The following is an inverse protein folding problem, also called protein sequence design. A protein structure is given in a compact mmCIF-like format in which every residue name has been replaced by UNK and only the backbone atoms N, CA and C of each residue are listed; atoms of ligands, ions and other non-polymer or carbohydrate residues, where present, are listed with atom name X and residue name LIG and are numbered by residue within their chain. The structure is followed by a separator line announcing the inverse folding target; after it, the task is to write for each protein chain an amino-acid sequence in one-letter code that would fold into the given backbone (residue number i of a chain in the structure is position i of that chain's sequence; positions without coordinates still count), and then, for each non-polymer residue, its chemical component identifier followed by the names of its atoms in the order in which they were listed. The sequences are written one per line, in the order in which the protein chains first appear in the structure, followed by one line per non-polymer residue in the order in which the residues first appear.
data_IF_576284604626
#
_entry.id   IF_576284604626
#
_cell.length_a   1.000
_cell.length_b   1.000
_cell.length_c   1.000
_cell.angle_alpha   90.00
_cell.angle_beta   90.00
_cell.angle_gamma   90.00
#
_symmetry.space_group_name_H-M   'P 1'
#
loop_
_entity.id
_entity.type
_entity.pdbx_description
1 polymer ?
#
# COMPACT_ATOMS: atom_id res chain seq x y z
N UNK A 1 -15.53 6.98 9.37
CA UNK A 1 -16.44 6.98 8.44
C UNK A 1 -16.28 6.69 7.17
N UNK A 2 -16.62 5.22 6.61
CA UNK A 2 -16.47 4.61 5.84
C UNK A 2 -17.26 3.19 5.75
N UNK A 3 -18.48 2.84 4.43
CA UNK A 3 -18.80 1.57 4.48
C UNK A 3 -20.60 2.20 4.61
N UNK A 4 -21.05 2.92 3.86
CA UNK A 4 -22.61 3.00 3.70
C UNK A 4 -23.07 3.04 2.24
N UNK A 5 -22.09 3.76 1.08
CA UNK A 5 -22.30 4.10 -0.26
C UNK A 5 -22.05 2.90 -1.25
N UNK A 6 -22.16 1.82 -0.87
CA UNK A 6 -21.96 1.35 -2.42
C UNK A 6 -23.25 0.08 -2.34
N UNK A 7 -24.20 0.42 -1.55
CA UNK A 7 -25.50 -0.19 -2.71
C UNK A 7 -26.25 0.65 -3.81
N UNK A 8 -25.54 -0.28 -5.18
CA UNK A 8 -25.97 0.01 -6.37
C UNK A 8 -27.69 0.02 -6.21
N UNK A 9 -28.24 1.17 -6.85
CA UNK A 9 -30.04 1.25 -6.92
C UNK A 9 -29.89 0.15 -7.60
N UNK A 10 -30.81 -0.68 -7.04
CA UNK A 10 -31.86 -1.80 -7.19
C UNK A 10 -32.76 -1.86 -7.91
N UNK A 11 -32.69 -0.71 -8.77
CA UNK A 11 -33.47 -0.32 -9.42
C UNK A 11 -33.49 -1.00 -11.81
N UNK A 12 -32.12 -1.25 -11.77
CA UNK A 12 -31.72 -2.08 -12.87
C UNK A 12 -31.38 -3.34 -12.64
N UNK A 13 -31.86 -4.39 -13.47
CA UNK A 13 -31.82 -6.01 -13.69
C UNK A 13 -30.03 -5.63 -13.72
N UNK A 14 -29.57 -5.24 -15.35
CA UNK A 14 -29.07 -5.18 -16.30
C UNK A 14 -28.12 -4.02 -15.67
N UNK A 15 -26.54 -3.89 -14.38
CA UNK A 15 -26.26 -2.63 -14.28
C UNK A 15 -25.14 -2.02 -14.81
N UNK A 16 -24.33 -3.34 -15.98
CA UNK A 16 -23.49 -2.78 -16.35
C UNK A 16 -22.90 -3.88 -17.37
N UNK A 17 -21.35 -3.60 -17.84
CA UNK A 17 -20.86 -4.68 -18.83
C UNK A 17 -19.66 -5.02 -18.27
N UNK A 18 -19.32 -6.37 -17.52
CA UNK A 18 -17.92 -6.47 -18.03
C UNK A 18 -17.09 -7.22 -19.50
N UNK A 19 -16.20 -6.54 -19.35
CA UNK A 19 -15.87 -6.63 -21.09
C UNK A 19 -13.89 -7.27 -20.87
N UNK A 20 -13.40 -7.99 -21.82
CA UNK A 20 -11.97 -8.74 -22.13
C UNK A 20 -11.22 -8.24 -23.34
N UNK A 21 -10.90 -7.90 -23.38
CA UNK A 21 -9.71 -7.20 -24.38
C UNK A 21 -8.87 -7.90 -24.87
N UNK A 22 -7.76 -8.01 -26.11
CA UNK A 22 -6.64 -8.23 -26.18
C UNK A 22 -5.73 -6.62 -26.26
N UNK A 23 -4.29 -7.33 -26.27
CA UNK A 23 -3.47 -6.17 -26.18
C UNK A 23 -4.06 -5.36 -27.47
N UNK A 24 -4.17 -5.52 -28.48
CA UNK A 24 -4.69 -4.96 -29.78
C UNK A 24 -5.48 -4.08 -29.65
N UNK A 25 -6.33 -4.51 -28.45
CA UNK A 25 -7.90 -3.78 -28.05
C UNK A 25 -9.02 -3.86 -28.57
N UNK A 26 -8.75 -5.23 -29.81
CA UNK A 26 -9.65 -5.68 -29.76
C UNK A 26 -10.40 -6.51 -28.77
N UNK A 27 -12.42 -6.60 -28.85
CA UNK A 27 -13.07 -7.27 -27.51
C UNK A 27 -12.86 -8.70 -28.04
N UNK A 28 -13.03 -9.56 -26.88
CA UNK A 28 -12.84 -11.07 -27.08
C UNK A 28 -14.34 -11.58 -26.38
N UNK A 29 -14.13 -10.70 -25.30
CA UNK A 29 -16.08 -11.45 -24.57
C UNK A 29 -16.97 -9.79 -23.99
N UNK A 30 -17.79 -10.36 -24.04
CA UNK A 30 -18.43 -9.24 -23.19
C UNK A 30 -19.45 -9.94 -21.82
N UNK A 31 -19.95 -9.66 -20.55
CA UNK A 31 -20.86 -9.88 -20.21
C UNK A 31 -21.67 -9.35 -19.74
N UNK A 32 -23.13 -9.41 -19.15
CA UNK A 32 -23.53 -8.64 -18.32
C UNK A 32 -23.43 -8.56 -17.17
N UNK A 33 -23.62 -7.48 -16.26
CA UNK A 33 -23.60 -7.38 -14.39
C UNK A 33 -25.20 -7.65 -14.38
N UNK A 34 -25.01 -8.62 -14.33
CA UNK A 34 -27.19 -8.63 -13.30
C UNK A 34 -26.83 -9.01 -11.94
N UNK A 35 -27.85 -7.97 -11.40
CA UNK A 35 -27.98 -7.44 -10.20
C UNK A 35 -26.39 -7.09 -8.98
N UNK A 36 -25.83 -6.91 -9.65
CA UNK A 36 -24.50 -7.09 -8.88
C UNK A 36 -23.66 -6.07 -9.81
N UNK A 37 -22.90 -5.13 -8.67
CA UNK A 37 -21.63 -4.24 -9.46
C UNK A 37 -20.79 -5.64 -10.33
N UNK A 38 -19.43 -5.00 -10.33
CA UNK A 38 -18.13 -5.79 -10.75
C UNK A 38 -17.87 -6.76 -9.42
N UNK A 39 -18.13 -7.90 -9.86
CA UNK A 39 -17.78 -9.20 -8.88
C UNK A 39 -17.13 -10.08 -9.54
N UNK A 40 -16.10 -10.35 -8.83
CA UNK A 40 -15.10 -11.44 -8.92
C UNK A 40 -15.42 -12.65 -10.08
N UNK A 41 -16.70 -13.32 -9.86
CA UNK A 41 -17.12 -13.88 -10.83
C UNK A 41 -17.52 -13.66 -12.16
N UNK A 42 -17.18 -12.33 -12.78
CA UNK A 42 -16.77 -11.83 -14.09
C UNK A 42 -15.61 -12.20 -14.69
N UNK A 43 -14.81 -11.73 -13.83
CA UNK A 43 -13.11 -12.25 -14.60
C UNK A 43 -13.10 -13.73 -14.08
N UNK A 44 -13.39 -14.62 -13.34
CA UNK A 44 -13.50 -15.88 -13.37
C UNK A 44 -14.10 -16.59 -14.38
N UNK A 45 -15.11 -15.74 -15.04
CA UNK A 45 -16.07 -16.61 -16.56
C UNK A 45 -15.06 -16.15 -17.24
N UNK A 46 -14.58 -15.07 -17.51
CA UNK A 46 -13.36 -14.46 -18.64
C UNK A 46 -12.21 -15.46 -18.45
N UNK A 47 -11.73 -15.89 -17.50
CA UNK A 47 -10.68 -16.93 -16.91
C UNK A 47 -10.76 -17.83 -17.84
N UNK A 48 -11.75 -18.38 -17.54
CA UNK A 48 -12.47 -19.77 -17.83
C UNK A 48 -12.50 -19.84 -19.36
N UNK A 49 -12.90 -18.85 -20.08
CA UNK A 49 -12.79 -19.03 -21.39
C UNK A 49 -11.57 -18.39 -21.92
N UNK A 50 -10.78 -17.79 -21.46
CA UNK A 50 -9.06 -17.56 -21.67
C UNK A 50 -8.28 -19.23 -21.48
N UNK A 51 -8.72 -19.63 -20.65
CA UNK A 51 -7.98 -21.04 -20.54
C UNK A 51 -8.81 -22.10 -21.54
N UNK A 52 -9.70 -22.13 -22.01
CA UNK A 52 -11.15 -22.99 -23.15
C UNK A 52 -10.23 -22.54 -24.13
N UNK A 53 -10.10 -21.13 -24.73
CA UNK A 53 -9.84 -20.63 -25.81
C UNK A 53 -8.95 -20.26 -26.55
N UNK A 54 -7.53 -19.63 -25.30
CA UNK A 54 -6.46 -19.07 -26.07
C UNK A 54 -5.68 -20.13 -25.60
N UNK A 55 -4.23 -19.84 -26.20
CA UNK A 55 -2.88 -21.20 -25.94
C UNK A 55 -1.98 -20.62 -24.30
N UNK A 56 -1.45 -21.49 -24.06
CA UNK A 56 -0.78 -21.69 -23.11
C UNK A 56 -0.07 -19.88 -22.93
N UNK A 57 0.40 -19.62 -21.30
CA UNK A 57 1.31 -18.20 -21.18
C UNK A 57 0.23 -16.71 -21.28
N UNK A 58 -1.14 -16.79 -21.16
CA UNK A 58 -1.46 -15.55 -20.84
C UNK A 58 -1.18 -15.05 -19.82
N UNK A 59 -1.38 -13.62 -20.64
CA UNK A 59 -1.24 -12.84 -19.19
C UNK A 59 -2.62 -12.13 -18.68
N UNK A 60 -2.89 -11.98 -17.46
CA UNK A 60 -4.16 -11.62 -17.34
C UNK A 60 -4.05 -10.36 -16.76
N UNK A 61 -4.63 -8.97 -17.39
CA UNK A 61 -4.12 -7.97 -16.78
C UNK A 61 -5.72 -7.82 -16.08
N UNK A 62 -5.62 -7.00 -14.86
CA UNK A 62 -6.64 -6.29 -13.91
C UNK A 62 -6.48 -5.10 -12.81
N UNK A 63 -7.13 -4.39 -12.65
CA UNK A 63 -6.65 -3.45 -11.68
C UNK A 63 -6.13 -4.28 -10.64
N UNK A 64 -7.21 -4.82 -10.05
CA UNK A 64 -7.25 -5.89 -8.61
C UNK A 64 -6.39 -6.92 -8.99
N UNK A 65 -5.42 -7.38 -10.04
CA UNK A 65 -5.06 -8.90 -10.33
C UNK A 65 -4.30 -9.14 -9.38
N UNK A 66 -3.51 -8.79 -8.46
CA UNK A 66 -2.76 -9.15 -7.45
C UNK A 66 -3.83 -9.94 -6.44
N UNK A 67 -5.10 -9.51 -6.17
CA UNK A 67 -6.26 -9.82 -5.57
C UNK A 67 -6.79 -11.26 -5.61
N UNK A 68 -7.12 -10.59 -7.59
CA UNK A 68 -7.76 -11.80 -8.06
C UNK A 68 -6.32 -13.15 -8.01
N UNK A 69 -5.64 -12.82 -8.46
CA UNK A 69 -4.47 -14.10 -8.42
C UNK A 69 -4.99 -14.78 -7.12
N UNK A 70 -5.41 -14.67 -5.65
CA UNK A 70 -5.98 -15.32 -4.72
C UNK A 70 -6.97 -15.78 -4.87
N UNK A 71 -7.81 -15.40 -5.59
CA UNK A 71 -9.51 -15.72 -5.64
C UNK A 71 -8.80 -16.58 -6.97
N UNK A 72 -8.29 -16.43 -7.72
CA UNK A 72 -7.78 -17.57 -9.16
C UNK A 72 -7.34 -18.82 -8.69
N UNK A 73 -6.62 -18.76 -7.55
CA UNK A 73 -5.73 -19.87 -6.71
C UNK A 73 -7.11 -21.08 -5.78
N UNK A 74 -7.90 -20.25 -5.43
CA UNK A 74 -8.92 -20.78 -4.40
C UNK A 74 -10.16 -21.34 -5.22
N UNK A 75 -9.94 -21.32 -6.62
CA UNK A 75 -10.72 -21.64 -7.62
C UNK A 75 -11.58 -22.69 -8.25
N UNK A 76 -11.82 -23.13 -9.05
CA UNK A 76 -11.82 -24.38 -9.34
C UNK A 76 -11.35 -24.70 -11.16
N UNK A 77 -10.69 -23.02 -11.11
CA UNK A 77 -9.72 -23.27 -12.63
C UNK A 77 -7.95 -23.10 -12.12
N UNK A 78 -7.67 -23.08 -10.88
CA UNK A 78 -6.59 -22.64 -10.00
C UNK A 78 -5.66 -24.05 -10.98
N UNK A 79 -5.90 -25.27 -10.97
CA UNK A 79 -5.14 -26.20 -11.61
C UNK A 79 -4.72 -25.90 -12.95
N UNK A 80 -5.98 -25.33 -13.73
CA UNK A 80 -5.47 -25.35 -15.19
C UNK A 80 -4.63 -24.21 -15.56
N UNK A 81 -5.23 -23.47 -14.87
CA UNK A 81 -4.56 -22.00 -14.69
C UNK A 81 -3.09 -21.69 -14.74
N UNK A 82 -2.86 -22.69 -13.44
CA UNK A 82 -0.86 -23.44 -13.38
C UNK A 82 -0.50 -24.07 -14.42
N UNK A 83 -1.79 -25.31 -14.98
CA UNK A 83 -0.73 -25.80 -16.18
C UNK A 83 -0.83 -25.31 -16.93
N UNK A 84 -1.56 -24.06 -17.68
CA UNK A 84 -1.17 -23.47 -18.23
C UNK A 84 -0.16 -22.34 -18.57
N UNK A 85 0.58 -22.16 -17.06
CA UNK A 85 1.12 -20.75 -16.80
C UNK A 85 0.62 -19.60 -17.14
N UNK A 86 -0.88 -19.19 -16.79
CA UNK A 86 -1.28 -17.97 -16.77
C UNK A 86 -0.49 -17.22 -15.74
N UNK A 87 -0.57 -15.76 -15.57
CA UNK A 87 0.09 -14.87 -14.73
C UNK A 87 -0.88 -14.15 -14.40
N UNK A 88 -1.40 -13.63 -13.71
CA UNK A 88 -2.04 -11.79 -13.23
C UNK A 88 -1.72 -10.96 -13.59
N UNK A 89 -1.47 -9.97 -14.15
CA UNK A 89 -0.97 -8.80 -13.82
C UNK A 89 -2.09 -7.39 -13.82
N UNK A 90 -1.37 -6.45 -13.02
CA UNK A 90 -2.02 -5.22 -12.21
C UNK A 90 -1.64 -4.23 -13.46
N UNK A 91 -2.61 -3.00 -14.07
CA UNK A 91 -1.94 -2.48 -15.15
C UNK A 91 -0.69 -1.05 -14.78
N UNK A 92 0.13 -0.47 -15.59
CA UNK A 92 0.65 0.19 -14.85
C UNK A 92 0.62 1.36 -14.16
N UNK A 93 -0.58 1.84 -13.95
CA UNK A 93 -0.86 3.02 -13.71
C UNK A 93 -1.56 2.88 -12.20
N UNK A 94 -2.20 1.50 -11.66
CA UNK A 94 -2.21 1.12 -10.37
C UNK A 94 -1.43 0.37 -10.19
N UNK A 95 -0.28 -0.40 -10.56
CA UNK A 95 0.84 -1.10 -9.82
C UNK A 95 1.24 -0.37 -9.65
N UNK A 96 2.15 0.87 -9.78
CA UNK A 96 2.69 1.95 -9.53
C UNK A 96 2.32 1.78 -7.62
N UNK A 97 0.87 2.41 -8.17
CA UNK A 97 0.45 2.72 -6.92
C UNK A 97 0.39 1.42 -5.25
N UNK A 98 0.90 0.12 -5.89
CA UNK A 98 0.85 -1.12 -5.33
C UNK A 98 2.12 -0.64 -4.10
N UNK A 99 2.24 -1.41 -3.30
CA UNK A 99 3.81 -2.03 -2.05
C UNK A 99 4.52 -2.57 -3.44
N UNK A 100 5.69 -2.19 -2.72
CA UNK A 100 7.26 -3.00 -3.29
C UNK A 100 6.88 -4.15 -3.87
N UNK A 101 6.57 -5.35 -3.21
CA UNK A 101 6.44 -6.71 -3.28
C UNK A 101 5.24 -7.15 -4.10
N UNK A 102 4.43 -6.36 -4.01
CA UNK A 102 3.27 -6.49 -5.01
C UNK A 102 3.84 -6.28 -6.52
N UNK A 103 4.45 -5.31 -6.09
CA UNK A 103 4.72 -4.26 -8.06
C UNK A 103 6.21 -5.61 -8.24
N UNK A 104 7.00 -5.94 -7.82
CA UNK A 104 7.91 -6.71 -8.11
C UNK A 104 7.43 -8.62 -8.41
N UNK A 105 5.94 -8.48 -8.35
CA UNK A 105 5.20 -9.60 -8.63
C UNK A 105 4.52 -9.48 -10.16
N UNK A 106 3.49 -8.47 -9.71
CA UNK A 106 2.57 -8.24 -11.01
C UNK A 106 2.48 -6.72 -11.61
N UNK A 107 3.52 -5.94 -11.89
CA UNK A 107 3.56 -4.90 -12.21
C UNK A 107 3.99 -5.59 -13.86
N UNK A 108 3.98 -4.48 -14.82
CA UNK A 108 3.78 -5.55 -16.09
C UNK A 108 5.28 -5.53 -16.19
N UNK A 109 6.20 -3.77 -16.11
CA UNK A 109 7.58 -3.97 -16.49
C UNK A 109 8.57 -4.91 -15.52
N UNK A 110 7.80 -6.14 -14.82
CA UNK A 110 9.04 -7.08 -14.30
C UNK A 110 8.34 -8.52 -14.79
N UNK A 111 7.42 -8.40 -15.87
CA UNK A 111 6.68 -9.67 -16.44
C UNK A 111 7.00 -9.97 -17.67
N UNK A 112 8.17 -10.96 -17.96
CA UNK A 112 8.12 -11.12 -19.39
C UNK A 112 7.49 -11.49 -20.28
N UNK A 113 7.23 -10.68 -21.13
CA UNK A 113 6.29 -10.80 -22.23
C UNK A 113 5.25 -9.56 -22.64
N UNK A 114 5.71 -8.51 -21.83
CA UNK A 114 4.19 -7.16 -21.45
C UNK A 114 5.24 -6.25 -22.24
N UNK A 115 6.46 -6.24 -23.19
CA UNK A 115 6.75 -5.25 -23.80
C UNK A 115 6.09 -3.99 -22.94
N UNK A 116 5.89 -2.88 -23.91
CA UNK A 116 5.71 -1.66 -23.57
C UNK A 116 4.03 -1.15 -22.93
N UNK A 117 3.41 -2.15 -23.07
CA UNK A 117 2.30 -2.43 -22.96
C UNK A 117 1.96 -1.92 -21.26
N UNK A 118 0.68 -0.52 -21.27
CA UNK A 118 0.42 0.25 -19.73
C UNK A 118 -0.90 -0.90 -19.37
N UNK A 119 -1.33 -1.46 -20.18
CA UNK A 119 -2.71 -2.18 -20.12
C UNK A 119 -4.02 -1.01 -19.82
N UNK A 120 -3.92 0.19 -20.32
CA UNK A 120 -4.91 1.04 -19.99
C UNK A 120 -5.99 0.81 -20.82
N UNK A 121 -5.81 0.19 -21.81
CA UNK A 121 -7.03 -0.23 -22.95
C UNK A 121 -8.54 -0.16 -22.88
N UNK A 122 -8.96 -0.97 -21.61
CA UNK A 122 -10.02 -1.27 -21.00
C UNK A 122 -10.96 0.23 -20.75
N UNK A 123 -10.13 1.21 -20.04
CA UNK A 123 -10.16 2.45 -19.55
C UNK A 123 -10.66 3.49 -20.64
N UNK A 124 -10.09 2.90 -21.69
CA UNK A 124 -10.43 3.91 -22.77
C UNK A 124 -11.66 3.14 -23.56
N UNK A 125 -11.58 2.34 -23.30
CA UNK A 125 -12.71 1.27 -24.23
C UNK A 125 -14.18 1.44 -23.54
N UNK A 126 -14.45 1.76 -22.45
CA UNK A 126 -15.62 1.79 -21.31
C UNK A 126 -15.37 3.36 -21.78
N UNK A 127 -14.59 4.49 -21.69
CA UNK A 127 -14.67 5.95 -22.06
C UNK A 127 -16.02 6.02 -23.62
N UNK A 128 -15.26 5.15 -24.41
CA UNK A 128 -16.40 5.19 -25.55
C UNK A 128 -17.58 4.53 -25.59
N UNK A 129 -17.69 3.16 -24.79
CA UNK A 129 -18.80 2.90 -24.63
C UNK A 129 -19.80 3.35 -23.75
N UNK A 130 -19.51 4.46 -23.14
CA UNK A 130 -21.02 5.97 -22.73
C UNK A 130 -21.89 6.19 -23.58
N UNK A 131 -21.28 6.30 -25.12
CA UNK A 131 -22.36 6.74 -25.82
C UNK A 131 -23.24 6.06 -26.39
N UNK A 132 -23.21 5.44 -25.79
CA UNK A 132 -24.69 3.53 -25.98
C UNK A 132 -25.35 3.80 -24.89
N UNK A 133 -24.59 4.29 -23.44
CA UNK A 133 -25.19 4.29 -22.34
C UNK A 133 -26.30 4.43 -22.33
N UNK A 134 -27.09 5.86 -22.76
CA UNK A 134 -28.27 6.66 -22.44
C UNK A 134 -29.31 5.96 -23.55
N UNK A 135 -29.28 5.24 -24.38
CA UNK A 135 -29.98 4.53 -25.46
C UNK A 135 -30.33 2.80 -24.96
N UNK A 136 -29.41 2.72 -24.05
CA UNK A 136 -28.87 1.03 -23.76
C UNK A 136 -29.67 1.01 -22.01
N UNK A 137 -29.80 2.00 -21.35
CA UNK A 137 -30.35 2.41 -19.72
C UNK A 137 -31.39 1.91 -19.46
N UNK A 138 -32.60 2.27 -20.54
CA UNK A 138 -34.11 1.70 -20.30
C UNK A 138 -34.86 0.47 -21.73
N UNK A 139 -33.59 0.35 -22.36
CA UNK A 139 -34.12 -0.92 -23.46
C UNK A 139 -34.26 -1.96 -22.61
N UNK A 140 -34.76 -2.73 -23.16
CA UNK A 140 -35.49 -4.35 -23.01
C UNK A 140 -33.97 -4.95 -23.49
N UNK A 141 -33.84 -5.92 -22.41
CA UNK A 141 -32.69 -6.63 -22.67
C UNK A 141 -32.04 -6.80 -23.95
N UNK A 142 -33.33 -7.70 -24.97
CA UNK A 142 -32.94 -7.21 -26.39
C UNK A 142 -32.08 -6.24 -27.65
N UNK A 143 -32.64 -5.01 -27.19
CA UNK A 143 -32.66 -3.99 -27.69
C UNK A 143 -30.79 -3.55 -26.91
N UNK A 144 -30.91 -3.68 -25.84
CA UNK A 144 -29.65 -3.31 -25.19
C UNK A 144 -28.23 -4.28 -25.87
N UNK A 145 -28.84 -5.88 -26.08
CA UNK A 145 -27.54 -6.48 -26.47
C UNK A 145 -27.17 -6.04 -28.14
N UNK A 146 -28.28 -5.59 -28.56
CA UNK A 146 -27.76 -4.88 -30.53
C UNK A 146 -27.45 -3.84 -30.30
N UNK A 147 -27.47 -2.47 -29.48
CA UNK A 147 -26.85 -1.13 -29.48
C UNK A 147 -25.06 -1.44 -28.91
N UNK A 148 -25.08 -2.52 -27.82
CA UNK A 148 -24.03 -2.97 -27.48
C UNK A 148 -22.85 -3.91 -28.10
N UNK A 149 -23.66 -4.91 -28.96
CA UNK A 149 -22.85 -5.50 -30.10
C UNK A 149 -22.61 -4.73 -31.52
N UNK A 150 -23.79 -3.39 -31.60
CA UNK A 150 -23.00 -2.75 -33.23
C UNK A 150 -21.85 -1.79 -32.24
N UNK A 151 -22.03 -1.07 -31.36
CA UNK A 151 -21.06 -0.15 -31.01
C UNK A 151 -19.64 -1.19 -30.65
N UNK A 152 -19.26 -2.11 -30.14
CA UNK A 152 -18.01 -3.11 -29.99
C UNK A 152 -17.74 -3.57 -31.66
N UNK A 153 -18.54 -3.57 -32.06
CA UNK A 153 -18.03 -4.83 -33.58
C UNK A 153 -17.55 -3.07 -34.32
N UNK A 154 -18.51 -2.33 -33.95
CA UNK A 154 -17.65 -0.62 -35.16
C UNK A 154 -16.05 -0.74 -34.39
N UNK A 155 -15.87 -0.88 -32.98
CA UNK A 155 -14.79 -0.48 -32.39
C UNK A 155 -14.06 -1.51 -32.74
N UNK A 156 -13.91 -2.70 -33.15
CA UNK A 156 -13.06 -3.72 -33.47
C UNK A 156 -12.85 -3.33 -35.10
N UNK A 157 -13.31 -2.80 -35.70
CA UNK A 157 -13.51 -2.52 -37.34
C UNK A 157 -12.55 -1.72 -37.37
N UNK A 158 -12.89 -0.29 -36.18
CA UNK A 158 -11.52 0.89 -35.98
C UNK A 158 -10.75 0.41 -35.90
N UNK A 159 -9.96 -0.61 -34.85
CA UNK A 159 -8.72 -1.39 -34.22
C UNK A 159 -8.69 -1.68 -34.77
N UNK A 160 -9.21 -2.90 -36.25
CA UNK A 160 -8.72 -3.80 -37.35
C UNK A 160 -7.73 -3.19 -38.24
N UNK A 161 -8.88 -2.03 -38.68
CA UNK A 161 -7.74 -1.34 -39.39
C UNK A 161 -6.80 -0.14 -38.93
N UNK A 162 -6.36 -0.09 -38.07
CA UNK A 162 -5.40 0.57 -37.34
C UNK A 162 -4.36 -0.23 -36.86
N UNK A 163 -4.34 -1.28 -36.86
CA UNK A 163 -4.03 -2.28 -35.75
C UNK A 163 -2.28 -2.44 -36.41
N UNK A 164 -2.04 -2.45 -37.51
CA UNK A 164 -0.71 -2.66 -38.49
C UNK A 164 -0.19 -1.10 -38.04
N UNK A 165 -0.68 0.28 -38.16
CA UNK A 165 -0.15 1.39 -37.48
C UNK A 165 0.47 0.97 -35.86
N UNK A 166 -0.85 0.74 -35.59
CA UNK A 166 -0.44 0.54 -33.97
C UNK A 166 0.92 -0.26 -33.48
N UNK A 167 1.02 -1.53 -34.17
CA UNK A 167 2.15 -2.34 -34.02
C UNK A 167 3.40 -1.58 -34.61
N UNK A 168 3.42 -1.06 -35.87
CA UNK A 168 4.56 -0.63 -36.03
C UNK A 168 4.67 0.43 -35.51
N UNK A 169 4.20 1.54 -34.79
CA UNK A 169 4.33 2.73 -34.00
C UNK A 169 5.20 2.10 -32.92
N UNK A 170 4.70 0.77 -32.05
CA UNK A 170 5.64 0.67 -31.33
C UNK A 170 6.57 0.03 -31.19
N UNK A 171 6.79 -0.74 -32.68
CA UNK A 171 8.20 -1.48 -33.05
C UNK A 171 8.96 -0.29 -32.91
N UNK A 172 8.75 1.25 -33.33
CA UNK A 172 9.66 2.18 -33.75
C UNK A 172 9.78 2.83 -32.27
N UNK A 173 9.21 2.75 -31.08
CA UNK A 173 9.08 3.03 -29.95
C UNK A 173 10.44 2.21 -29.53
N UNK A 174 9.90 0.89 -29.19
CA UNK A 174 10.86 0.07 -28.79
C UNK A 174 12.21 0.43 -29.48
N UNK A 175 12.94 0.05 -30.83
CA UNK A 175 14.04 0.86 -31.23
C UNK A 175 14.72 2.16 -30.66
N UNK A 176 14.02 3.12 -30.58
CA UNK A 176 13.73 4.59 -30.08
C UNK A 176 14.51 4.16 -28.43
N UNK A 177 13.37 3.51 -27.65
CA UNK A 177 13.87 3.39 -26.33
C UNK A 177 15.40 2.46 -26.41
N UNK A 178 15.06 1.24 -27.55
CA UNK A 178 16.62 0.48 -27.43
C UNK A 178 18.08 1.25 -27.59
N UNK A 179 17.38 2.59 -28.73
CA UNK A 179 19.01 3.16 -29.11
C UNK A 179 19.92 4.13 -28.18
N UNK A 180 18.63 4.95 -27.63
CA UNK A 180 18.66 6.14 -26.82
C UNK A 180 19.20 5.91 -24.94
N UNK A 181 18.61 4.86 -24.89
CA UNK A 181 18.62 4.28 -23.42
C UNK A 181 19.67 3.36 -23.06
N UNK A 182 19.89 2.87 -24.28
CA UNK A 182 21.14 1.57 -24.01
C UNK A 182 22.31 2.33 -23.67
N UNK A 183 22.66 3.18 -24.48
CA UNK A 183 23.85 4.02 -24.25
C UNK A 183 24.02 4.68 -22.83
N UNK A 184 22.81 5.32 -22.04
CA UNK A 184 22.78 6.17 -21.05
C UNK A 184 22.63 4.79 -20.15
N UNK A 185 22.58 3.54 -20.14
CA UNK A 185 22.32 3.18 -19.15
C UNK A 185 23.72 2.15 -18.71
N UNK A 186 24.31 2.24 -19.94
CA UNK A 186 25.88 1.82 -20.50
C UNK A 186 26.93 2.72 -19.35
N UNK A 187 27.21 4.02 -19.61
CA UNK A 187 27.63 5.36 -19.13
C UNK A 187 27.02 5.41 -17.52
N UNK A 188 25.93 4.87 -17.24
CA UNK A 188 25.28 5.23 -15.73
C UNK A 188 26.54 4.34 -15.30
N UNK A 189 26.39 2.70 -15.57
CA UNK A 189 27.20 1.58 -15.38
C UNK A 189 28.58 1.79 -14.90
N UNK A 190 29.00 2.70 -16.10
CA UNK A 190 31.03 2.74 -15.90
C UNK A 190 30.72 3.65 -14.61
N UNK A 191 29.87 4.82 -14.25
CA UNK A 191 30.18 6.10 -13.52
C UNK A 191 30.11 5.56 -12.26
N UNK A 192 28.89 4.39 -11.92
CA UNK A 192 28.56 3.99 -10.83
C UNK A 192 29.26 2.43 -10.27
N UNK A 193 30.47 1.87 -11.26
CA UNK A 193 31.13 0.90 -10.93
C UNK A 193 30.21 -0.38 -10.96
N UNK A 194 29.50 -0.14 -12.10
CA UNK A 194 28.02 -1.53 -11.74
C UNK A 194 28.64 -2.37 -12.79
N UNK A 195 28.42 -3.88 -13.10
CA UNK A 195 28.40 -4.98 -14.07
C UNK A 195 26.98 -4.63 -14.55
N UNK A 196 26.36 -4.28 -15.26
CA UNK A 196 24.78 -4.43 -16.18
C UNK A 196 24.64 -5.93 -16.19
N UNK A 197 25.62 -7.16 -16.18
CA UNK A 197 25.00 -8.24 -16.12
C UNK A 197 24.51 -8.69 -14.49
N UNK A 198 24.55 -7.91 -13.59
CA UNK A 198 23.75 -8.39 -12.24
C UNK A 198 22.26 -8.04 -11.62
N UNK A 199 22.01 -6.77 -13.48
CA UNK A 199 20.90 -6.49 -13.13
C UNK A 199 19.49 -7.51 -12.71
N UNK A 200 19.41 -8.70 -13.35
CA UNK A 200 18.36 -9.82 -13.46
C UNK A 200 18.93 -10.29 -12.21
N UNK A 201 19.91 -10.45 -11.96
CA UNK A 201 20.00 -10.65 -10.11
C UNK A 201 19.51 -9.91 -9.17
N UNK A 202 19.61 -8.81 -9.28
CA UNK A 202 19.35 -7.15 -8.17
C UNK A 202 18.06 -7.33 -8.69
N UNK A 203 17.08 -8.21 -9.36
CA UNK A 203 15.68 -8.04 -9.63
C UNK A 203 14.73 -8.81 -8.33
N UNK A 204 15.85 -9.99 -8.59
CA UNK A 204 15.43 -11.05 -8.03
C UNK A 204 15.53 -10.74 -6.26
N UNK A 205 17.00 -10.31 -6.13
CA UNK A 205 17.18 -9.89 -4.67
C UNK A 205 16.44 -8.98 -4.29
N UNK A 206 16.22 -7.84 -4.78
CA UNK A 206 14.79 -6.88 -4.68
C UNK A 206 13.51 -7.89 -4.38
N UNK A 207 12.86 -8.78 -4.99
CA UNK A 207 11.94 -9.32 -4.63
C UNK A 207 12.09 -9.92 -3.68
N UNK A 208 13.29 -10.70 -3.25
CA UNK A 208 13.22 -11.36 -2.31
C UNK A 208 13.51 -10.92 -0.86
N UNK A 209 13.88 -9.52 -1.01
CA UNK A 209 13.87 -9.10 -0.03
C UNK A 209 12.78 -8.59 0.83
N UNK A 210 11.49 -8.04 -0.73
CA UNK A 210 10.35 -7.14 0.26
C UNK A 210 9.22 -8.34 0.30
N UNK A 211 9.86 -9.61 -0.47
CA UNK A 211 8.86 -10.76 0.19
C UNK A 211 9.41 -11.27 1.74
N UNK A 212 10.52 -11.67 2.05
CA UNK A 212 10.71 -11.41 3.76
C UNK A 212 10.69 -10.50 4.68
N UNK A 213 10.20 -9.28 4.30
CA UNK A 213 9.91 -8.05 4.86
C UNK A 213 8.64 -8.14 5.65
N UNK A 214 7.59 -9.37 5.02
CA UNK A 214 6.46 -9.35 5.59
C UNK A 214 6.16 -9.46 7.06
N UNK A 215 6.67 -10.25 7.83
CA UNK A 215 6.50 -9.53 9.38
C UNK A 215 7.70 -9.80 10.42
N UNK A 216 8.00 -8.48 11.20
CA UNK A 216 9.48 -8.64 12.01
C UNK A 216 9.04 -9.46 12.96
N UNK A 217 9.83 -10.06 13.14
CA UNK A 217 9.73 -10.94 14.02
C UNK A 217 9.54 -10.55 15.45
N UNK A 218 8.51 -11.41 16.51
CA UNK A 218 7.95 -10.75 17.72
C UNK A 218 9.00 -10.17 18.66
N UNK A 219 10.20 -10.95 18.75
CA UNK A 219 11.02 -10.48 19.68
C UNK A 219 11.65 -9.42 19.54
N UNK A 220 11.69 -8.26 17.99
CA UNK A 220 12.50 -7.31 17.34
C UNK A 220 11.24 -6.46 18.02
N UNK A 221 10.62 -6.27 17.53
CA UNK A 221 8.91 -6.11 18.50
C UNK A 221 8.59 -5.38 19.37
N UNK A 222 8.62 -6.32 20.58
CA UNK A 222 8.86 -6.84 21.80
C UNK A 222 10.41 -5.67 22.28
N UNK A 223 11.54 -5.87 21.60
CA UNK A 223 12.90 -4.86 21.67
C UNK A 223 12.78 -3.71 21.49
N UNK A 224 11.66 -3.44 20.48
CA UNK A 224 11.69 -1.83 20.16
C UNK A 224 10.86 -0.86 21.18
N UNK A 225 9.13 -1.66 21.47
CA UNK A 225 8.81 -1.16 22.40
C UNK A 225 9.30 -1.19 23.69
N UNK A 226 9.97 -2.11 24.51
CA UNK A 226 11.07 -1.94 25.53
C UNK A 226 11.63 -0.90 25.58
N UNK A 227 12.88 -0.71 24.20
CA UNK A 227 13.40 0.72 24.26
C UNK A 227 12.79 1.99 24.52
N UNK A 228 11.64 2.18 23.51
CA UNK A 228 10.91 3.38 23.57
C UNK A 228 10.54 3.93 24.91
N UNK A 229 9.83 2.36 25.59
CA UNK A 229 9.39 2.63 27.66
C UNK A 229 10.78 3.36 28.17
N UNK A 230 11.80 2.42 27.42
CA UNK A 230 12.88 3.34 28.85
C UNK A 230 13.35 4.47 28.36
N UNK A 231 13.22 4.88 27.25
CA UNK A 231 13.59 6.47 26.66
C UNK A 231 12.56 7.21 27.27
N UNK A 232 11.12 6.84 27.10
CA UNK A 232 9.56 7.45 27.68
C UNK A 232 10.10 7.71 29.23
N UNK A 233 10.72 6.50 29.69
CA UNK A 233 10.94 6.94 31.81
C UNK A 233 11.90 7.31 31.44
N UNK A 234 12.97 7.34 30.86
CA UNK A 234 14.42 8.84 31.10
C UNK A 234 14.51 10.08 30.85
N UNK A 235 13.06 10.40 30.05
CA UNK A 235 12.38 11.82 29.38
C UNK A 235 11.46 12.06 31.05
N UNK A 236 10.53 11.39 31.19
CA UNK A 236 9.84 11.55 32.10
C UNK A 236 10.37 11.92 33.47
N UNK A 237 11.25 10.97 34.34
CA UNK A 237 12.58 11.57 35.30
C UNK A 237 13.02 12.28 34.97
N UNK A 238 13.25 13.13 34.14
CA UNK A 238 14.23 14.20 33.79
C UNK A 238 12.83 15.45 33.82
N UNK A 239 12.09 15.51 33.22
CA UNK A 239 10.65 16.41 33.86
C UNK A 239 10.20 16.39 34.67
N UNK A 240 9.78 15.36 35.68
CA UNK A 240 9.38 14.78 36.90
C UNK A 240 10.39 15.89 37.83
N UNK A 241 12.01 15.59 37.67
CA UNK A 241 12.77 15.73 38.27
C UNK A 241 12.65 17.87 38.35
N UNK A 242 12.29 18.28 37.10
CA UNK A 242 12.28 19.69 36.80
C UNK A 242 10.96 19.86 37.56
N UNK A 243 9.98 19.12 37.77
CA UNK A 243 8.51 19.95 38.53
C UNK A 243 8.93 19.91 39.43
N UNK A 244 9.12 18.75 40.28
CA UNK A 244 9.75 18.63 41.60
C UNK A 244 10.18 19.97 42.35
N UNK A 245 11.28 20.22 41.69
CA UNK A 245 12.61 21.11 41.28
C UNK A 245 11.26 22.50 41.60
N UNK A 246 10.84 22.50 40.59
CA UNK A 246 9.75 24.19 40.37
C UNK A 246 8.93 24.00 41.94
N UNK A 247 8.20 22.54 41.64
CA UNK A 247 7.10 22.89 43.23
C UNK A 247 8.02 23.37 44.46
N UNK A 248 9.53 22.88 44.86
CA UNK A 248 9.98 23.13 46.02
C UNK A 248 10.52 24.71 46.03
N UNK A 249 10.41 25.04 44.91
CA UNK A 249 10.74 26.82 44.53
C UNK A 249 9.41 27.51 44.88
N UNK A 250 8.36 27.08 44.72
CA UNK A 250 7.22 27.85 44.71
C UNK A 250 6.88 27.13 46.14
N UNK A 251 6.64 26.17 46.42
CA UNK A 251 5.95 25.95 48.27
C UNK A 251 6.72 26.91 49.30
N UNK A 252 6.12 27.62 49.95
CA UNK A 252 6.10 28.01 51.14
C UNK A 252 7.28 26.92 52.63
N UNK A 253 8.21 27.22 52.67
CA UNK A 253 9.26 27.05 53.33
C UNK A 253 8.83 27.06 54.82
N UNK A 254 8.07 27.83 55.42
CA UNK A 254 7.31 28.39 56.44
C UNK A 254 6.23 28.14 56.93
N UNK A 255 5.98 27.66 57.59
CA UNK A 255 4.91 27.10 58.62
C UNK A 255 4.15 28.58 59.23
N UNK A 256 4.36 29.87 58.76
CA UNK A 256 4.47 30.68 59.58
C UNK A 256 3.10 31.01 59.31
N UNK A 257 2.28 31.12 60.37
CA UNK A 257 0.68 31.81 60.77
C UNK A 257 0.75 33.07 60.26
N UNK A 258 0.01 33.59 58.82
CA UNK A 258 -0.07 35.42 58.26
C UNK A 258 -1.38 34.83 58.40
N UNK A 259 -1.07 36.41 59.96
CA UNK A 259 -2.06 37.38 60.31
C UNK A 259 -2.11 38.21 59.43
N UNK A 260 -2.92 38.16 58.56
CA UNK A 260 -3.28 39.47 58.10
C UNK A 260 -2.79 40.40 56.96
N UNK A 261 -2.46 39.73 55.85
CA UNK A 261 -1.89 41.02 54.44
C UNK A 261 -2.46 40.44 53.27
N UNK A 262 -3.67 40.90 52.56
CA UNK A 262 -4.41 41.30 51.11
C UNK A 262 -4.62 39.86 50.37
N UNK A 263 -6.04 39.34 51.08
CA UNK A 263 -6.79 38.59 50.47
C UNK A 263 -5.84 38.21 48.74
N UNK A 264 -5.68 39.05 47.93
CA UNK A 264 -5.87 38.55 46.59
C UNK A 264 -4.25 38.39 45.88
N UNK A 265 -3.29 38.33 46.96
CA UNK A 265 -1.89 37.86 47.51
C UNK A 265 -1.49 36.61 47.96
N UNK A 266 -2.47 36.31 48.50
CA UNK A 266 -2.65 34.85 49.45
C UNK A 266 -2.85 33.70 48.53
N UNK A 267 -4.29 34.62 47.81
CA UNK A 267 -4.53 33.19 46.60
C UNK A 267 -4.34 32.99 45.58
N UNK A 268 -3.83 34.14 44.98
CA UNK A 268 -2.95 34.20 43.94
C UNK A 268 -1.29 33.02 44.20
N UNK A 269 -0.74 33.30 45.15
CA UNK A 269 0.18 32.35 45.56
C UNK A 269 -0.28 31.13 45.96
N UNK A 270 -1.43 30.26 46.91
CA UNK A 270 -1.72 29.59 46.89
C UNK A 270 -2.57 28.80 45.55
N UNK A 271 -2.91 29.49 44.57
CA UNK A 271 -3.51 29.33 42.88
C UNK A 271 -1.95 28.47 42.49
N UNK A 272 -0.91 29.24 42.63
CA UNK A 272 0.55 28.70 41.85
C UNK A 272 0.89 27.68 42.32
N UNK A 273 1.04 27.43 44.17
CA UNK A 273 1.54 26.48 44.98
C UNK A 273 0.90 25.22 44.23
N UNK A 274 -0.87 24.85 44.20
CA UNK A 274 -1.77 24.07 43.69
C UNK A 274 -1.59 23.67 42.53
N UNK A 275 -1.45 24.62 41.71
CA UNK A 275 -1.10 24.13 39.99
C UNK A 275 1.07 23.20 39.83
N UNK A 276 1.35 23.76 40.80
CA UNK A 276 3.05 23.28 40.49
C UNK A 276 2.73 21.69 41.53
N UNK A 277 1.94 21.65 42.68
CA UNK A 277 1.52 20.39 43.02
C UNK A 277 0.95 19.35 42.14
N UNK A 278 0.00 20.04 41.45
CA UNK A 278 -0.90 18.87 40.46
C UNK A 278 -0.10 18.41 39.55
N UNK A 279 0.66 19.58 38.71
CA UNK A 279 1.92 19.14 37.43
C UNK A 279 2.74 17.55 38.41
N UNK A 280 3.17 17.94 39.85
CA UNK A 280 4.04 16.81 40.03
C UNK A 280 3.29 16.08 40.07
N UNK A 281 2.19 15.54 40.95
CA UNK A 281 1.11 14.50 40.96
C UNK A 281 1.21 13.98 39.69
N UNK A 282 0.48 14.43 38.43
CA UNK A 282 0.25 13.90 37.25
C UNK A 282 1.91 12.96 36.62
N UNK A 283 2.83 13.84 36.66
CA UNK A 283 3.82 13.32 36.31
C UNK A 283 4.62 12.53 37.26
N UNK A 284 4.27 12.10 38.41
CA UNK A 284 4.43 11.06 39.66
C UNK A 284 3.72 9.77 39.05
N UNK A 285 2.42 10.03 38.74
CA UNK A 285 1.55 9.03 37.83
C UNK A 285 1.77 8.52 36.72
N UNK A 286 2.52 9.54 35.90
CA UNK A 286 2.99 8.66 34.42
C UNK A 286 4.01 7.96 35.24
N UNK A 287 4.96 8.55 35.59
CA UNK A 287 6.18 7.51 35.79
C UNK A 287 5.98 6.41 36.49
N UNK A 288 4.77 5.93 37.42
CA UNK A 288 4.78 4.91 37.68
C UNK A 288 3.93 3.80 36.98
N UNK A 289 3.05 5.08 36.10
CA UNK A 289 2.42 4.10 34.74
C UNK A 289 3.73 3.51 33.99
N UNK A 290 4.43 3.99 33.53
CA UNK A 290 5.41 3.70 32.14
C UNK A 290 6.32 2.99 32.93
N UNK A 291 6.64 2.89 34.70
CA UNK A 291 7.37 1.39 35.38
C UNK A 291 6.63 0.42 35.44
N UNK A 292 5.30 0.61 35.35
CA UNK A 292 4.64 -0.73 35.30
C UNK A 292 4.81 -1.24 33.78
N UNK A 293 4.02 -1.22 33.09
CA UNK A 293 4.31 -1.38 31.82
C UNK A 293 5.62 -1.99 31.23
N UNK A 294 6.98 -1.47 31.83
CA UNK A 294 8.30 -1.40 31.67
C UNK A 294 8.37 -3.56 32.43
N UNK A 295 7.99 -3.11 33.64
CA UNK A 295 8.14 -4.66 34.47
C UNK A 295 7.48 -5.89 33.77
N UNK A 296 6.20 -5.47 33.26
CA UNK A 296 5.17 -6.38 32.79
C UNK A 296 6.34 -6.81 31.42
N UNK A 297 6.98 -5.77 30.27
CA UNK A 297 7.87 -5.79 29.39
C UNK A 297 8.84 -7.31 29.80
N UNK A 298 9.60 -6.15 31.19
CA UNK A 298 10.90 -7.04 31.24
C UNK A 298 10.39 -8.78 31.52
N UNK A 299 9.28 -9.01 32.42
CA UNK A 299 8.41 -10.41 32.75
C UNK A 299 8.47 -11.30 31.14
N UNK A 300 7.59 -10.20 30.24
CA UNK A 300 6.75 -11.13 28.88
C UNK A 300 8.65 -11.33 28.00
N UNK A 301 9.77 -11.05 28.13
CA UNK A 301 10.72 -10.84 27.50
C UNK A 301 12.12 -11.69 28.16
N UNK A 302 11.76 -12.17 29.55
CA UNK A 302 12.55 -12.49 30.55
C UNK A 302 14.00 -11.93 30.38
N UNK A 303 13.88 -10.88 30.70
CA UNK A 303 14.88 -9.76 30.97
C UNK A 303 15.27 -10.02 32.56
N UNK A 304 16.10 -9.89 33.12
CA UNK A 304 16.28 -9.81 34.28
C UNK A 304 17.20 -8.88 34.85
N UNK A 305 17.61 -8.02 33.80
CA UNK A 305 18.32 -6.70 34.38
C UNK A 305 17.87 -5.72 33.59
N UNK A 306 17.21 -4.49 33.73
CA UNK A 306 17.08 -3.48 32.98
C UNK A 306 18.11 -3.03 32.76
N UNK A 307 17.64 -3.05 31.18
CA UNK A 307 18.82 -2.29 30.18
C UNK A 307 19.30 -1.11 30.56
N UNK A 308 20.31 -0.78 30.18
CA UNK A 308 21.17 0.10 30.10
C UNK A 308 21.80 0.94 28.79
N UNK A 309 21.38 2.31 28.63
CA UNK A 309 22.21 3.17 27.27
C UNK A 309 23.43 2.33 26.85
N UNK A 310 24.09 2.03 27.93
CA UNK A 310 25.81 1.14 27.27
C UNK A 310 25.20 -0.47 26.51
N UNK A 311 24.12 -0.88 27.11
CA UNK A 311 24.11 -2.46 26.72
C UNK A 311 24.12 -2.72 25.55
N UNK A 312 24.88 -3.52 24.96
CA UNK A 312 24.97 -4.19 23.48
C UNK A 312 23.16 -4.30 23.01
N UNK A 313 22.42 -4.85 23.53
CA UNK A 313 21.51 -5.14 22.98
C UNK A 313 20.32 -3.61 22.88
N UNK A 314 20.32 -3.08 23.72
CA UNK A 314 19.81 -1.73 23.66
C UNK A 314 20.75 -0.94 22.71
N UNK A 315 21.88 -0.90 22.12
CA UNK A 315 22.04 -0.40 20.91
C UNK A 315 21.95 -0.77 19.99
N UNK A 316 21.63 -2.14 19.50
CA UNK A 316 21.35 -2.63 18.39
C UNK A 316 19.95 -2.46 18.17
N UNK A 317 19.16 -2.66 19.37
CA UNK A 317 17.40 -1.74 19.14
C UNK A 317 17.78 -0.40 19.00
N UNK A 318 18.27 0.21 19.20
CA UNK A 318 18.61 1.15 18.82
C UNK A 318 18.86 1.85 17.18
N UNK A 319 19.90 1.24 16.71
CA UNK A 319 20.38 1.09 15.34
C UNK A 319 19.29 0.12 14.75
N UNK A 320 18.65 -0.49 14.97
CA UNK A 320 17.27 -0.98 13.98
C UNK A 320 16.18 -0.23 14.06
N UNK A 321 15.69 0.61 15.27
CA UNK A 321 14.38 1.74 15.31
C UNK A 321 15.07 2.67 14.08
N UNK A 322 16.52 3.32 14.11
CA UNK A 322 16.84 4.54 12.95
C UNK A 322 16.49 3.62 11.84
N UNK A 323 17.26 2.79 11.07
CA UNK A 323 17.00 1.86 10.21
C UNK A 323 15.63 1.64 9.87
N UNK A 324 14.28 0.85 10.54
CA UNK A 324 12.98 1.04 10.48
C UNK A 324 12.64 2.35 9.89
N UNK A 325 12.75 3.44 10.77
CA UNK A 325 12.49 4.51 10.49
C UNK A 325 12.84 5.28 8.88
N UNK A 326 14.05 5.11 8.57
CA UNK A 326 14.78 5.41 6.85
C UNK A 326 13.86 4.56 6.40
N UNK A 327 13.85 3.13 6.63
CA UNK A 327 13.08 2.33 5.60
C UNK A 327 11.45 2.83 5.61
N UNK A 328 10.96 2.82 6.86
CA UNK A 328 8.94 3.45 6.44
C UNK A 328 9.33 4.81 5.81
N UNK A 329 9.76 5.74 6.09
CA UNK A 329 10.06 6.74 5.27
C UNK A 329 10.12 7.49 3.88
N UNK A 330 11.16 5.88 3.20
CA UNK A 330 11.41 5.35 2.12
C UNK A 330 10.08 4.45 1.59
N UNK A 331 9.32 4.13 2.19
CA UNK A 331 8.00 3.54 1.54
C UNK A 331 7.23 5.11 1.34
N UNK A 332 6.89 5.85 2.32
CA UNK A 332 5.97 6.66 2.10
C UNK A 332 6.21 7.75 1.34
N UNK A 333 8.02 7.97 0.91
CA UNK A 333 8.07 8.67 -0.30
C UNK A 333 8.13 7.81 -1.71
N UNK A 334 8.43 7.04 -1.78
CA UNK A 334 7.84 5.82 -2.86
C UNK A 334 6.26 6.26 -3.21
N UNK A 335 5.38 5.87 -1.91
CA UNK A 335 4.21 6.45 -2.21
C UNK A 335 3.72 7.37 -2.61
N UNK A 336 4.49 8.50 -2.25
CA UNK A 336 4.00 10.25 -2.64
C UNK A 336 4.76 10.26 -4.14
N UNK A 337 5.66 9.49 -4.18
CA UNK A 337 6.02 9.88 -5.99
C UNK A 337 4.58 9.44 -6.95
N UNK A 338 4.37 8.56 -6.31
CA UNK A 338 2.98 7.74 -6.78
C UNK A 338 1.83 8.24 -7.54
N UNK A 339 1.29 8.87 -5.73
CA UNK A 339 -0.01 9.58 -5.88
C UNK A 339 -0.16 10.71 -6.78
#
# INVERSE_FOLDING_TARGET
MASELKKMWGIYRETGIFVAACQHGLILWLADMIESGELAKYLLAITAKILEHLGDKNILAYDIGCTFDGTLSHSLLANLAKEQSLHCCVNAFHGTAHNAACQSRYHPDIIPGMGLEDLETLERTFSTSNQVAAVTQYASTLHRHQFINLHFRQWDEDKYMNIAKMVYNNYQQALDITHEDSPAITEAAVVLSVDPNNFEAWEKEQAEYFTLSSQEPEEIVLAITYVELLQDLRSTESSYSNVASHFMSVAPVDFINVSSTRDDQYARELSKTHKAETSRHIMAERREHILRDIVEMEVRMGVTARWQPQDKKYIETLKYIAERKYHRCLDDLQRLVIS
#
